data_IF_232400815784
#
_entry.id   IF_232400815784
#
_cell.length_a   1.000
_cell.length_b   1.000
_cell.length_c   1.000
_cell.angle_alpha   90.00
_cell.angle_beta   90.00
_cell.angle_gamma   90.00
#
_symmetry.space_group_name_H-M   'P 1'
#
loop_
_entity.id
_entity.type
_entity.pdbx_description
1 polymer ?
#
# COMPACT_ATOMS: atom_id res chain seq x y z
N UNK A 1 -13.53 -10.26 -14.74
CA UNK A 1 -12.06 -9.24 -14.00
C UNK A 1 -11.43 -9.51 -13.73
N UNK A 2 -9.92 -8.55 -13.77
CA UNK A 2 -8.62 -8.65 -13.50
C UNK A 2 -7.98 -7.89 -12.86
N UNK A 3 -7.90 -7.79 -11.82
CA UNK A 3 -7.02 -7.08 -11.10
C UNK A 3 -6.22 -7.60 -9.72
N UNK A 4 -5.07 -8.11 -10.61
CA UNK A 4 -3.93 -9.05 -9.70
C UNK A 4 -3.12 -8.00 -8.63
N UNK A 5 -2.61 -8.35 -7.85
CA UNK A 5 -1.32 -7.60 -7.05
C UNK A 5 -0.64 -8.52 -6.49
N UNK A 6 0.75 -7.70 -5.67
CA UNK A 6 1.56 -8.80 -5.06
C UNK A 6 1.25 -8.28 -3.36
N UNK A 7 1.00 -9.48 -2.66
CA UNK A 7 0.25 -9.38 -1.50
C UNK A 7 1.57 -9.38 -0.36
N UNK A 8 3.12 -9.33 -0.82
CA UNK A 8 4.10 -9.45 -0.06
C UNK A 8 4.29 -8.14 0.99
N UNK A 9 4.72 -9.20 1.90
CA UNK A 9 4.75 -7.71 3.46
C UNK A 9 6.24 -7.97 3.42
N UNK A 10 6.93 -6.69 4.27
CA UNK A 10 8.24 -6.40 4.01
C UNK A 10 8.64 -5.53 5.18
N UNK A 11 10.00 -6.07 5.81
CA UNK A 11 10.29 -5.69 6.65
C UNK A 11 12.11 -5.59 6.79
N UNK A 12 12.08 -3.99 6.42
CA UNK A 12 13.90 -4.01 5.98
C UNK A 12 14.87 -4.45 7.20
N UNK A 13 14.25 -4.25 8.62
CA UNK A 13 15.24 -4.31 9.66
C UNK A 13 16.31 -6.02 9.58
N UNK A 14 15.45 -6.36 8.65
CA UNK A 14 15.87 -8.09 8.74
C UNK A 14 16.12 -9.17 9.65
N UNK A 15 15.42 -10.19 9.59
CA UNK A 15 15.26 -11.03 10.59
C UNK A 15 14.25 -10.73 11.70
N UNK A 16 13.37 -9.72 11.53
CA UNK A 16 12.18 -9.56 11.78
C UNK A 16 12.52 -8.82 13.72
N UNK A 17 13.76 -7.82 13.22
CA UNK A 17 14.76 -7.43 14.47
C UNK A 17 13.93 -6.28 15.50
N UNK A 18 12.99 -5.93 14.57
CA UNK A 18 11.97 -4.53 15.04
C UNK A 18 10.89 -4.66 13.92
N UNK A 19 9.94 -3.91 14.77
CA UNK A 19 8.64 -3.57 13.91
C UNK A 19 8.97 -2.34 12.57
N UNK A 20 7.96 -2.10 11.68
CA UNK A 20 8.02 -0.61 10.72
C UNK A 20 7.83 0.44 10.93
N UNK A 21 7.56 0.47 12.34
CA UNK A 21 7.60 1.92 12.79
C UNK A 21 8.48 3.08 12.41
N UNK A 22 9.79 2.86 12.64
CA UNK A 22 10.86 3.72 12.85
C UNK A 22 11.50 3.52 10.74
N UNK A 23 11.17 2.96 10.11
CA UNK A 23 11.16 2.76 8.57
C UNK A 23 10.59 3.76 8.29
N UNK A 24 11.06 4.43 6.74
CA UNK A 24 10.57 5.22 6.00
C UNK A 24 10.11 5.32 4.75
N UNK A 25 8.79 5.62 4.75
CA UNK A 25 7.89 5.49 3.85
C UNK A 25 7.39 7.06 2.62
N UNK A 26 7.91 6.73 1.51
CA UNK A 26 7.58 7.95 0.44
C UNK A 26 6.65 7.25 -0.50
N UNK A 27 5.66 7.74 -0.97
CA UNK A 27 4.52 7.28 -1.68
C UNK A 27 4.38 8.74 -2.90
N UNK A 28 4.56 8.21 -3.99
CA UNK A 28 4.01 9.48 -5.02
C UNK A 28 2.55 9.83 -5.57
N UNK A 29 1.69 9.79 -4.62
CA UNK A 29 0.27 9.58 -4.79
C UNK A 29 0.14 10.86 -3.56
N UNK A 30 -1.38 11.88 -3.95
CA UNK A 30 -1.69 12.61 -3.24
C UNK A 30 -2.95 12.67 -2.92
N UNK A 31 -3.38 11.25 -3.46
CA UNK A 31 -4.76 11.39 -2.83
C UNK A 31 -5.08 9.85 -2.10
N UNK A 32 -6.02 9.49 -1.54
CA UNK A 32 -6.71 8.45 -0.86
C UNK A 32 -8.50 8.31 -1.14
N UNK A 33 -8.16 6.86 -1.66
CA UNK A 33 -9.45 6.84 -1.77
C UNK A 33 -10.66 6.47 -0.47
N UNK A 34 -11.47 7.39 -0.44
CA UNK A 34 -12.05 7.43 1.06
C UNK A 34 -12.80 5.96 0.99
N UNK A 35 -13.17 5.33 1.78
CA UNK A 35 -14.29 4.19 2.39
C UNK A 35 -14.85 4.04 3.79
N UNK A 36 -16.15 3.87 3.67
CA UNK A 36 -17.59 3.65 4.89
C UNK A 36 -16.94 3.25 5.51
N UNK A 37 -17.59 2.86 6.59
CA UNK A 37 -17.59 1.74 7.80
C UNK A 37 -17.00 0.36 7.97
N UNK A 38 -17.52 0.01 6.44
CA UNK A 38 -17.22 -1.25 5.85
C UNK A 38 -16.54 -1.08 5.08
N UNK A 39 -15.56 -0.54 5.10
CA UNK A 39 -14.39 -0.58 4.02
C UNK A 39 -14.48 -1.01 2.52
N UNK A 40 -16.33 -0.10 2.31
CA UNK A 40 -16.16 -0.01 0.76
C UNK A 40 -15.90 1.20 0.64
N UNK A 41 -15.29 1.62 -0.85
CA UNK A 41 -15.05 2.53 -1.59
C UNK A 41 -16.32 3.73 -1.58
N UNK A 42 -16.36 4.95 -1.31
CA UNK A 42 -17.12 5.70 -1.35
C UNK A 42 -17.44 6.68 -2.44
N UNK A 43 -16.64 6.66 -3.52
CA UNK A 43 -16.46 7.36 -4.69
C UNK A 43 -15.70 8.25 -4.36
N UNK A 44 -15.26 9.26 -3.58
CA UNK A 44 -14.67 10.18 -2.98
C UNK A 44 -12.58 10.01 -3.32
N UNK A 45 -12.38 10.80 -3.74
CA UNK A 45 -10.89 10.90 -3.30
C UNK A 45 -10.83 12.23 -2.28
N UNK A 46 -9.59 11.97 -1.57
CA UNK A 46 -9.29 12.74 -0.70
C UNK A 46 -8.06 13.01 -0.98
N UNK A 47 -7.98 14.27 -0.53
CA UNK A 47 -6.07 14.53 -0.39
C UNK A 47 -5.29 14.36 0.65
N UNK A 48 -4.04 14.02 0.76
CA UNK A 48 -3.48 13.41 2.01
C UNK A 48 -3.03 14.46 2.53
N UNK A 49 -2.49 15.95 1.81
CA UNK A 49 -1.72 17.37 2.65
C UNK A 49 -2.64 17.42 3.55
N UNK A 50 -1.54 17.73 4.80
CA UNK A 50 -2.01 17.68 6.05
C UNK A 50 -2.83 16.66 6.68
N UNK A 51 -2.75 14.88 6.58
CA UNK A 51 -3.21 14.09 7.03
C UNK A 51 -2.48 12.94 7.30
N UNK A 52 -2.43 12.09 8.28
CA UNK A 52 -1.72 11.38 8.89
C UNK A 52 -1.42 10.11 7.52
N UNK A 53 -2.03 10.50 6.64
CA UNK A 53 -1.66 9.57 5.03
C UNK A 53 -0.34 10.54 4.16
N UNK A 54 -0.28 11.50 4.61
CA UNK A 54 0.76 12.27 3.78
C UNK A 54 2.03 12.14 3.95
N UNK A 55 2.04 11.28 2.80
CA UNK A 55 3.78 10.30 2.33
C UNK A 55 4.36 10.85 1.01
N UNK A 56 4.17 11.87 0.68
CA UNK A 56 4.51 12.73 -0.72
C UNK A 56 5.99 12.65 -0.59
N UNK A 57 6.66 13.34 0.96
CA UNK A 57 7.52 13.21 1.78
C UNK A 57 8.21 12.32 2.40
N UNK A 58 9.12 11.60 1.84
CA UNK A 58 9.85 10.91 3.54
C UNK A 58 9.52 10.75 4.58
N UNK A 59 9.24 10.24 5.25
CA UNK A 59 8.87 10.39 6.88
C UNK A 59 8.17 9.02 6.97
N UNK A 60 8.61 8.55 9.06
CA UNK A 60 8.45 7.47 9.26
C UNK A 60 7.05 7.04 9.24
N UNK A 61 6.88 5.78 9.47
CA UNK A 61 5.17 4.74 9.56
C UNK A 61 4.93 5.34 10.53
N UNK A 62 5.57 5.05 11.17
CA UNK A 62 5.15 5.70 12.76
C UNK A 62 4.30 7.11 13.08
N UNK A 63 4.59 8.10 12.20
CA UNK A 63 3.80 9.03 11.89
C UNK A 63 2.38 8.93 11.59
N UNK A 64 1.72 8.32 10.81
CA UNK A 64 0.92 7.85 10.35
C UNK A 64 -0.37 6.96 11.54
N UNK A 65 0.68 5.70 12.55
CA UNK A 65 0.11 4.61 13.17
C UNK A 65 -0.11 5.19 14.58
N UNK A 66 0.25 6.57 15.02
CA UNK A 66 0.49 7.15 16.35
C UNK A 66 -1.06 7.52 16.10
N UNK A 67 -1.78 8.47 14.50
CA UNK A 67 -3.08 9.13 14.91
C UNK A 67 -3.90 8.34 14.54
N UNK A 68 -3.54 6.85 13.91
CA UNK A 68 -4.46 5.74 13.10
C UNK A 68 -4.27 4.23 13.69
N UNK A 69 -4.73 4.57 14.84
CA UNK A 69 -5.10 3.91 15.84
C UNK A 69 -5.32 2.03 15.28
N UNK A 70 -6.15 1.77 14.43
CA UNK A 70 -6.68 0.62 13.56
C UNK A 70 -5.07 0.36 12.21
N UNK A 71 -3.77 1.04 12.45
CA UNK A 71 -3.37 1.03 11.29
C UNK A 71 -3.18 1.62 10.05
N UNK A 72 -2.48 1.25 9.10
CA UNK A 72 -2.67 1.41 7.63
C UNK A 72 -3.63 0.46 7.03
N UNK A 73 -4.79 0.73 6.39
CA UNK A 73 -5.55 -0.12 5.01
C UNK A 73 -5.84 0.92 4.27
N UNK A 74 -5.23 1.12 3.36
CA UNK A 74 -5.80 2.29 2.52
C UNK A 74 -5.20 2.28 0.94
N UNK A 75 -5.68 2.56 0.58
CA UNK A 75 -5.72 2.86 -1.39
C UNK A 75 -5.38 4.12 -1.47
N UNK A 76 -3.73 4.71 -1.52
CA UNK A 76 -3.06 5.35 -2.03
C UNK A 76 -3.68 5.13 -4.13
N UNK A 77 -4.12 6.92 -4.36
CA UNK A 77 -4.16 6.83 -5.89
C UNK A 77 -3.67 7.67 -6.74
N UNK A 78 -3.00 7.37 -7.51
CA UNK A 78 -1.84 8.16 -8.47
C UNK A 78 -2.56 8.72 -9.86
N UNK A 79 -1.99 10.51 -9.93
CA UNK A 79 -2.14 10.72 -10.66
C UNK A 79 -2.43 10.18 -12.05
N UNK A 80 -3.09 10.20 -12.76
CA UNK A 80 -2.80 9.35 -14.17
C UNK A 80 -2.31 9.70 -15.13
N UNK A 81 -1.95 11.32 -15.20
CA UNK A 81 -0.63 11.48 -15.96
C UNK A 81 0.35 11.31 -15.35
N UNK A 82 0.99 10.85 -14.22
CA UNK A 82 2.38 10.72 -13.80
C UNK A 82 3.27 9.35 -14.32
N UNK A 83 4.03 9.35 -14.90
CA UNK A 83 4.96 8.41 -15.61
C UNK A 83 5.27 7.61 -15.06
N UNK A 84 5.63 7.51 -13.50
CA UNK A 84 6.14 6.37 -12.62
C UNK A 84 5.20 6.40 -11.71
N UNK A 85 4.66 5.83 -10.81
CA UNK A 85 3.80 5.78 -9.61
C UNK A 85 5.32 4.98 -9.20
N UNK A 86 5.27 5.52 -7.97
CA UNK A 86 6.68 4.53 -6.81
C UNK A 86 6.00 4.97 -5.40
N UNK A 87 6.23 3.88 -4.60
CA UNK A 87 6.70 3.70 -3.24
C UNK A 87 7.99 3.21 -2.62
N UNK A 88 8.75 3.97 -2.28
CA UNK A 88 9.95 3.90 -1.09
C UNK A 88 9.55 3.39 0.01
N UNK A 89 10.38 2.78 0.37
CA UNK A 89 10.67 1.82 1.99
C UNK A 89 12.00 1.92 2.48
N UNK A 90 12.48 2.75 3.23
CA UNK A 90 14.02 2.44 3.65
C UNK A 90 14.13 2.61 5.23
N UNK A 91 15.35 1.53 5.62
CA UNK A 91 14.99 1.51 6.88
C UNK A 91 17.15 1.91 7.29
N UNK A 92 16.92 3.19 7.89
CA UNK A 92 17.96 3.61 8.45
C UNK A 92 19.15 2.57 9.69
N UNK A 93 18.60 2.08 10.10
CA UNK A 93 19.18 1.09 10.77
C UNK A 93 19.98 0.10 10.26
N UNK A 94 19.06 -0.77 9.61
CA UNK A 94 19.91 -1.57 8.34
C UNK A 94 20.75 -1.08 6.96
N UNK A 95 20.22 -0.16 6.61
CA UNK A 95 20.62 0.64 5.31
C UNK A 95 19.79 0.02 4.22
N UNK A 96 18.33 -0.84 4.21
CA UNK A 96 18.50 -1.38 3.25
C UNK A 96 16.85 -0.45 2.75
N UNK A 97 16.79 -0.73 1.34
CA UNK A 97 15.95 0.36 0.70
C UNK A 97 15.09 -0.56 -0.10
N UNK A 98 13.94 -0.37 -0.48
CA UNK A 98 12.91 -1.53 -1.45
C UNK A 98 12.20 -0.16 -2.40
N UNK A 99 12.69 0.07 -3.61
CA UNK A 99 11.66 0.68 -4.36
C UNK A 99 11.25 0.13 -4.77
N UNK A 100 9.68 0.26 -5.47
CA UNK A 100 8.47 -0.16 -6.07
C UNK A 100 8.00 0.74 -7.02
N UNK A 101 7.75 -0.02 -8.22
CA UNK A 101 7.06 0.90 -9.54
C UNK A 101 6.07 -0.16 -10.31
N UNK A 102 5.28 0.49 -10.69
CA UNK A 102 4.05 0.32 -11.21
C UNK A 102 3.51 0.78 -12.39
N UNK A 103 2.43 0.89 -13.38
CA UNK A 103 1.78 1.80 -13.63
C UNK A 103 0.12 1.50 -13.69
N UNK A 104 0.35 0.81 -12.51
CA UNK A 104 -1.44 0.79 -12.00
C UNK A 104 -1.59 2.09 -11.20
N UNK A 105 -3.00 2.39 -11.32
CA UNK A 105 -3.56 3.63 -10.30
C UNK A 105 -3.32 3.60 -9.30
N UNK A 106 -3.48 2.49 -8.25
CA UNK A 106 -3.34 2.94 -7.00
C UNK A 106 -2.39 1.96 -6.27
N UNK A 107 -2.16 1.98 -5.25
CA UNK A 107 -1.42 1.26 -4.11
C UNK A 107 -1.81 0.93 -2.53
N UNK A 108 -2.44 -0.33 -2.20
CA UNK A 108 -2.85 -0.23 -1.20
C UNK A 108 -1.60 -0.65 0.21
N UNK A 109 -1.52 0.01 0.71
CA UNK A 109 -0.86 0.08 2.02
C UNK A 109 -1.28 -0.24 3.28
N UNK A 110 -0.78 -1.40 3.82
CA UNK A 110 -1.29 -2.36 5.14
C UNK A 110 -0.33 -2.47 5.38
N UNK A 111 -0.32 -1.87 7.03
CA UNK A 111 0.21 -2.53 8.28
C UNK A 111 0.33 -2.95 9.34
N UNK A 112 -0.25 -4.58 8.92
CA UNK A 112 -0.34 -5.40 9.64
C UNK A 112 -0.92 -5.19 10.77
N UNK A 113 -2.33 -4.86 10.57
CA UNK A 113 -2.91 -4.19 11.55
C UNK A 113 -3.77 -5.17 12.46
N UNK A 114 -4.32 -6.45 11.99
CA UNK A 114 -4.96 -7.75 12.81
C UNK A 114 -4.37 -8.98 11.76
N UNK A 115 -4.10 -10.25 13.01
CA UNK A 115 -3.87 -11.18 12.39
C UNK A 115 -4.47 -12.24 13.60
N UNK A 116 -4.22 -13.74 13.04
CA UNK A 116 -4.77 -14.84 13.86
C UNK A 116 -3.35 -14.79 15.31
N UNK A 117 -3.78 -15.21 16.44
CA UNK A 117 -2.90 -14.99 17.69
C UNK A 117 -1.73 -16.20 17.30
N UNK A 118 -2.20 -17.52 16.62
CA UNK A 118 -0.64 -18.43 16.65
C UNK A 118 -0.62 -18.37 15.06
N UNK A 119 -0.89 -17.12 14.41
CA UNK A 119 0.45 -17.02 13.47
C UNK A 119 1.94 -17.01 13.79
N UNK A 120 2.78 -17.61 12.83
CA UNK A 120 4.11 -17.45 13.12
C UNK A 120 4.56 -16.87 11.90
N UNK A 121 5.60 -16.11 11.77
CA UNK A 121 6.29 -15.50 10.06
C UNK A 121 7.80 -15.92 10.68
N UNK A 122 8.60 -16.51 9.92
CA UNK A 122 9.91 -17.29 9.78
C UNK A 122 10.12 -17.59 11.73
N UNK A 123 9.66 -18.11 11.83
CA UNK A 123 9.34 -18.97 13.34
C UNK A 123 9.53 -17.93 14.37
N UNK A 124 9.26 -16.73 14.22
CA UNK A 124 8.93 -15.61 14.57
C UNK A 124 6.96 -15.63 15.24
N UNK A 125 6.44 -15.39 16.45
CA UNK A 125 5.17 -14.89 16.87
C UNK A 125 5.13 -14.13 15.90
N UNK A 126 3.66 -13.48 15.56
CA UNK A 126 3.35 -12.61 14.57
C UNK A 126 3.11 -11.49 15.52
N UNK A 127 3.43 -10.51 15.03
CA UNK A 127 3.13 -9.26 15.88
C UNK A 127 2.12 -7.63 14.95
N UNK A 128 1.45 -6.75 15.88
CA UNK A 128 1.50 -5.67 15.09
C UNK A 128 2.07 -5.20 14.62
N UNK A 129 2.05 -4.46 13.63
CA UNK A 129 3.55 -3.76 13.10
C UNK A 129 4.64 -4.23 12.56
N UNK A 130 4.75 -5.58 12.05
CA UNK A 130 6.04 -6.61 11.81
C UNK A 130 6.02 -6.21 10.20
N UNK A 131 5.38 -6.11 9.51
CA UNK A 131 5.49 -6.03 8.21
C UNK A 131 4.35 -4.71 7.54
N UNK A 132 4.67 -4.26 6.24
CA UNK A 132 4.08 -3.74 5.58
C UNK A 132 3.77 -4.19 4.35
N UNK A 133 3.01 -4.19 4.02
CA UNK A 133 2.21 -4.83 2.36
C UNK A 133 2.18 -3.56 1.83
N UNK A 134 2.74 -3.66 0.50
CA UNK A 134 2.62 -2.90 -0.66
C UNK A 134 2.30 -3.34 -1.79
N UNK A 135 0.71 -3.19 -2.42
CA UNK A 135 -0.28 -3.78 -3.10
C UNK A 135 -0.17 -2.65 -4.24
N UNK A 136 0.46 -2.65 -5.36
CA UNK A 136 0.07 -1.83 -6.41
C UNK A 136 -1.27 -2.81 -7.39
N UNK A 137 -2.39 -2.34 -7.52
CA UNK A 137 -3.31 -2.67 -8.26
C UNK A 137 -3.89 -1.29 -9.17
N UNK A 138 -5.02 -1.88 -9.64
CA UNK A 138 -6.15 -0.48 -9.77
C UNK A 138 -7.05 -0.56 -9.16
N UNK A 139 -7.78 0.72 -9.22
CA UNK A 139 -9.12 1.46 -7.74
C UNK A 139 -9.53 -0.01 -7.37
N UNK A 140 -9.80 -0.39 -6.09
CA UNK A 140 -10.69 -0.65 -5.76
C UNK A 140 -12.39 -1.05 -6.23
N UNK A 141 -13.03 -1.70 -6.02
CA UNK A 141 -14.82 -1.68 -6.28
C UNK A 141 -14.47 -1.12 -7.64
N UNK A 142 -13.47 -0.97 -8.13
CA UNK A 142 -13.69 -0.41 -9.77
C UNK A 142 -15.02 -1.25 -10.92
N UNK A 143 -15.12 -2.33 -10.51
CA UNK A 143 -17.05 -2.51 -11.24
C UNK A 143 -17.92 -1.63 -11.37
N UNK A 144 -17.96 -1.06 -9.66
CA UNK A 144 -19.00 -0.14 -9.50
C UNK A 144 -19.13 1.28 -9.65
N UNK A 145 -17.71 1.50 -10.14
CA UNK A 145 -16.98 2.74 -10.59
C UNK A 145 -16.76 2.96 -12.25
N UNK A 146 -17.61 2.73 -12.90
CA UNK A 146 -16.88 2.70 -14.87
C UNK A 146 -16.23 3.79 -15.04
N UNK A 147 -16.99 4.81 -14.29
CA UNK A 147 -16.18 6.24 -14.53
C UNK A 147 -14.45 5.95 -14.63
N UNK A 148 -14.11 5.18 -13.71
CA UNK A 148 -12.63 5.77 -13.43
C UNK A 148 -12.20 4.24 -13.85
N UNK A 149 -12.44 3.44 -15.23
CA UNK A 149 -11.84 2.81 -16.16
C UNK A 149 -12.63 1.14 -15.75
N UNK A 150 -12.09 -0.04 -16.19
CA UNK A 150 -12.36 -1.00 -16.68
C UNK A 150 -11.34 -2.50 -16.33
N UNK A 151 -11.49 -3.34 -15.16
CA UNK A 151 -10.65 -4.66 -15.36
C UNK A 151 -11.68 -5.66 -16.09
N UNK A 152 -12.06 -5.73 -16.61
CA UNK A 152 -13.20 -6.96 -17.61
C UNK A 152 -11.89 -7.33 -18.68
N UNK A 153 -12.09 -8.36 -18.77
CA UNK A 153 -10.81 -8.83 -19.19
C UNK A 153 -12.03 -9.95 -20.27
N UNK A 154 -12.08 -10.13 -21.36
CA UNK A 154 -13.06 -9.98 -22.42
C UNK A 154 -12.49 -11.54 -23.04
N UNK A 155 -13.11 -12.35 -23.90
CA UNK A 155 -12.62 -13.28 -24.57
C UNK A 155 -11.66 -13.24 -25.74
N UNK A 156 -10.18 -13.78 -25.70
CA UNK A 156 -9.13 -13.80 -26.65
C UNK A 156 -8.67 -12.89 -26.17
N UNK A 157 -8.49 -11.78 -24.65
CA UNK A 157 -7.83 -10.39 -24.42
C UNK A 157 -6.68 -11.06 -23.88
N UNK A 158 -5.74 -10.10 -24.21
CA UNK A 158 -4.33 -10.53 -23.06
C UNK A 158 -4.01 -9.23 -22.13
N UNK A 159 -3.61 -9.19 -21.01
CA UNK A 159 -3.50 -8.21 -20.42
C UNK A 159 -2.29 -8.69 -19.51
N UNK A 160 -1.34 -7.66 -19.46
CA UNK A 160 0.19 -7.90 -18.87
C UNK A 160 0.11 -7.05 -17.71
N UNK A 161 0.36 -7.15 -16.23
CA UNK A 161 0.66 -5.74 -15.32
C UNK A 161 2.24 -6.60 -14.48
N UNK A 162 2.77 -5.07 -14.68
CA UNK A 162 4.05 -5.32 -14.52
C UNK A 162 4.22 -4.74 -12.41
N UNK A 163 5.14 -5.18 -12.09
CA UNK A 163 5.41 -4.78 -10.61
C UNK A 163 7.16 -5.18 -10.38
N UNK A 164 7.86 -3.36 -10.20
CA UNK A 164 9.27 -4.01 -10.36
C UNK A 164 9.53 -3.27 -8.73
N UNK A 165 10.30 -4.26 -8.05
CA UNK A 165 11.07 -4.41 -7.01
C UNK A 165 12.40 -4.23 -7.13
N UNK A 166 13.22 -3.00 -6.36
CA UNK A 166 14.40 -3.23 -6.44
C UNK A 166 15.01 -2.39 -4.67
#
# INVERSE_FOLDING_TARGET
FFNPTNHGYFNLSGELKTDIRQQILEISADHILDTDAELIPTGLFLPVAETPYDFTTAKPVENALNALPSGLDTAFVFDDHAADHHVTLYDKASGRRLDVTSEARSVIIYSVSAWDRDTQVNDHPMAKELGLAIEFQELPDLPHHPEWGSIALLPDEKVSKTFHYR
#
